data_IF_708881662457
#
_entry.id   IF_708881662457
#
_cell.length_a   1.000
_cell.length_b   1.000
_cell.length_c   1.000
_cell.angle_alpha   90.00
_cell.angle_beta   90.00
_cell.angle_gamma   90.00
#
_symmetry.space_group_name_H-M   'P 1'
#
loop_
_entity.id
_entity.type
_entity.pdbx_description
1 polymer ?
#
# COMPACT_ATOMS: atom_id res chain seq x y z
N UNK A 1 24.43 -60.69 19.18
CA UNK A 1 23.07 -61.87 19.15
C UNK A 1 22.88 -60.92 17.94
N UNK A 2 22.22 -61.55 16.70
CA UNK A 2 21.53 -60.76 15.69
C UNK A 2 19.70 -60.96 15.94
N UNK A 3 19.37 -60.19 14.92
CA UNK A 3 17.71 -60.62 14.20
C UNK A 3 16.84 -59.35 15.06
N UNK A 4 16.00 -58.56 13.75
CA UNK A 4 15.75 -59.19 12.63
C UNK A 4 14.83 -57.52 11.57
N UNK A 5 15.06 -57.87 10.92
CA UNK A 5 14.35 -56.80 9.82
C UNK A 5 12.87 -57.31 9.60
N UNK A 6 12.24 -56.67 8.81
CA UNK A 6 10.87 -56.57 8.04
C UNK A 6 10.31 -55.18 8.09
N UNK A 7 10.22 -54.66 6.90
CA UNK A 7 10.44 -55.08 5.73
C UNK A 7 8.69 -55.11 5.18
N UNK A 8 8.10 -53.89 4.64
CA UNK A 8 6.83 -54.39 3.29
C UNK A 8 5.45 -53.28 3.71
N UNK A 9 4.37 -53.04 3.00
CA UNK A 9 4.58 -52.61 1.80
C UNK A 9 4.57 -51.67 1.18
N UNK A 10 4.73 -50.83 -0.12
CA UNK A 10 5.03 -49.72 -0.99
C UNK A 10 3.43 -49.64 -1.57
N UNK A 11 2.91 -48.78 -1.86
CA UNK A 11 2.57 -48.09 -2.60
C UNK A 11 1.67 -49.11 -3.50
N UNK A 12 0.40 -48.48 -4.49
CA UNK A 12 0.08 -48.54 -5.42
C UNK A 12 -0.10 -46.90 -5.78
N UNK A 13 0.60 -46.64 -7.11
CA UNK A 13 0.46 -45.52 -8.20
C UNK A 13 -1.31 -46.10 -9.05
N UNK A 14 -1.62 -44.76 -8.58
CA UNK A 14 -3.10 -44.60 -9.89
C UNK A 14 -3.65 -43.29 -9.21
N UNK A 15 -3.43 -42.22 -10.71
CA UNK A 15 -4.19 -42.57 -11.82
C UNK A 15 -4.52 -41.54 -12.59
N UNK A 16 -4.04 -41.30 -13.85
CA UNK A 16 -4.59 -39.85 -14.47
C UNK A 16 -6.00 -39.41 -14.64
N UNK A 17 -6.01 -38.15 -14.46
CA UNK A 17 -7.18 -37.05 -14.40
C UNK A 17 -6.92 -35.75 -14.86
N UNK A 18 -6.04 -36.20 -15.99
CA UNK A 18 -6.57 -34.69 -17.02
C UNK A 18 -8.00 -34.52 -17.27
N UNK A 19 -8.67 -33.37 -16.55
CA UNK A 19 -9.64 -32.91 -17.19
C UNK A 19 -9.53 -31.27 -18.20
N UNK A 20 -9.08 -31.80 -19.28
CA UNK A 20 -9.08 -30.29 -20.22
C UNK A 20 -10.59 -29.91 -19.72
N UNK A 21 -10.65 -29.08 -19.09
CA UNK A 21 -12.02 -28.05 -19.03
C UNK A 21 -11.59 -27.30 -20.60
N UNK A 22 -12.01 -27.50 -21.69
CA UNK A 22 -11.85 -26.73 -23.21
C UNK A 22 -12.79 -25.19 -22.21
N UNK A 23 -11.92 -24.09 -21.92
CA UNK A 23 -12.76 -22.85 -22.26
C UNK A 23 -13.50 -22.30 -23.85
N UNK A 24 -14.85 -22.34 -23.82
CA UNK A 24 -14.91 -21.57 -25.46
C UNK A 24 -14.26 -20.19 -25.66
N UNK A 25 -13.81 -20.13 -27.02
CA UNK A 25 -13.02 -18.73 -26.75
C UNK A 25 -14.05 -17.83 -27.32
N UNK A 26 -14.30 -16.76 -27.21
CA UNK A 26 -14.63 -15.26 -27.07
C UNK A 26 -14.54 -14.95 -28.54
N UNK A 27 -15.94 -15.07 -29.28
CA UNK A 27 -16.06 -15.20 -30.37
C UNK A 27 -15.79 -12.98 -30.60
N UNK A 28 -15.07 -12.91 -31.69
CA UNK A 28 -14.93 -11.33 -32.16
C UNK A 28 -15.93 -11.23 -32.83
N UNK A 29 -16.97 -10.44 -32.04
CA UNK A 29 -17.96 -9.55 -32.87
C UNK A 29 -16.87 -8.24 -33.63
N UNK A 30 -17.18 -7.92 -34.52
CA UNK A 30 -16.59 -7.03 -35.49
C UNK A 30 -16.84 -5.59 -35.56
N UNK A 31 -16.22 -4.59 -34.89
CA UNK A 31 -16.27 -3.43 -35.42
C UNK A 31 -17.26 -2.89 -36.58
N UNK A 32 -18.06 -1.58 -35.87
CA UNK A 32 -18.94 -1.39 -37.07
C UNK A 32 -18.91 0.28 -37.07
N UNK A 33 -18.24 0.37 -37.61
CA UNK A 33 -17.55 2.00 -37.52
C UNK A 33 -18.88 2.93 -38.36
N UNK A 34 -18.79 3.76 -37.33
CA UNK A 34 -20.01 4.75 -37.10
C UNK A 34 -19.60 6.14 -37.67
N UNK A 35 -19.40 6.21 -38.98
CA UNK A 35 -18.77 7.90 -39.49
C UNK A 35 -19.17 8.64 -39.07
N UNK A 36 -18.73 9.43 -38.33
CA UNK A 36 -18.63 10.76 -37.81
C UNK A 36 -18.82 11.89 -39.15
N UNK A 37 -20.03 12.82 -38.97
CA UNK A 37 -19.85 14.10 -40.32
C UNK A 37 -19.08 15.26 -39.57
N UNK A 38 -18.21 15.75 -40.11
CA UNK A 38 -17.33 16.90 -40.01
C UNK A 38 -18.38 18.30 -40.57
N UNK A 39 -18.39 19.32 -39.48
CA UNK A 39 -19.17 20.34 -40.42
C UNK A 39 -18.07 21.38 -40.34
N UNK A 40 -18.06 22.55 -41.13
CA UNK A 40 -16.99 23.36 -41.75
C UNK A 40 -16.25 24.45 -41.05
N UNK A 41 -15.09 24.92 -40.77
CA UNK A 41 -14.17 25.73 -40.34
C UNK A 41 -15.07 27.61 -40.84
N UNK A 42 -15.27 28.27 -40.28
CA UNK A 42 -15.41 29.87 -40.11
C UNK A 42 -14.82 30.44 -39.84
N UNK A 43 -14.22 31.56 -40.91
CA UNK A 43 -13.00 32.39 -40.59
C UNK A 43 -12.61 33.64 -39.01
N UNK A 44 -11.59 33.43 -39.08
CA UNK A 44 -10.78 34.38 -38.03
C UNK A 44 -10.99 35.96 -39.04
N UNK A 45 -11.06 36.71 -38.03
CA UNK A 45 -10.36 38.14 -38.40
C UNK A 45 -8.43 38.46 -37.11
N UNK A 46 -8.02 39.34 -37.68
CA UNK A 46 -6.84 39.59 -36.94
C UNK A 46 -6.95 40.74 -36.24
N UNK A 47 -6.46 40.94 -35.08
CA UNK A 47 -5.34 41.75 -34.43
C UNK A 47 -5.88 43.32 -33.65
N UNK A 48 -5.61 43.59 -32.32
CA UNK A 48 -4.28 44.20 -31.91
C UNK A 48 -3.93 44.37 -30.79
N UNK A 49 -2.69 44.86 -30.85
CA UNK A 49 -2.03 44.58 -29.24
C UNK A 49 -2.32 45.67 -28.46
N UNK A 50 -2.28 45.63 -26.82
CA UNK A 50 -1.17 46.64 -26.43
C UNK A 50 -1.56 46.53 -24.73
N UNK A 51 -0.11 46.54 -24.52
CA UNK A 51 -0.04 46.71 -22.95
C UNK A 51 0.41 46.37 -22.31
N UNK A 52 1.03 44.91 -21.38
CA UNK A 52 1.57 44.51 -20.24
C UNK A 52 0.96 45.28 -18.95
N UNK A 53 0.61 44.54 -18.38
CA UNK A 53 0.64 44.43 -16.75
C UNK A 53 1.08 43.39 -16.11
N UNK A 54 1.49 43.72 -14.16
CA UNK A 54 2.63 43.04 -14.34
C UNK A 54 2.38 41.32 -13.56
N UNK A 55 3.73 40.69 -13.93
CA UNK A 55 4.13 39.99 -12.89
C UNK A 55 3.41 39.88 -11.84
N UNK A 56 2.67 39.20 -11.23
CA UNK A 56 1.70 38.82 -9.58
C UNK A 56 0.59 37.62 -10.55
N UNK A 57 1.10 36.56 -10.03
CA UNK A 57 1.34 36.12 -8.75
C UNK A 57 2.08 34.69 -8.83
N UNK A 58 2.85 34.35 -9.44
CA UNK A 58 3.63 32.65 -9.73
C UNK A 58 4.07 32.23 -7.74
N UNK A 59 4.14 33.62 -7.09
CA UNK A 59 4.54 33.28 -5.49
C UNK A 59 3.41 32.73 -4.47
N UNK A 60 1.93 32.83 -5.19
CA UNK A 60 0.92 32.74 -4.21
C UNK A 60 1.07 31.21 -4.15
N UNK A 61 1.33 30.47 -5.54
CA UNK A 61 1.28 28.93 -5.97
C UNK A 61 2.08 28.08 -4.96
N UNK A 62 2.98 28.78 -4.72
CA UNK A 62 3.83 28.07 -3.77
C UNK A 62 3.62 28.43 -2.33
N UNK A 63 3.25 28.82 -1.98
CA UNK A 63 2.73 29.26 -0.06
C UNK A 63 1.63 28.57 0.42
N UNK A 64 1.19 27.72 -0.23
CA UNK A 64 -0.34 26.59 -0.05
C UNK A 64 0.56 25.37 0.17
N UNK A 65 1.56 25.14 -0.49
CA UNK A 65 2.29 23.56 -0.40
C UNK A 65 3.00 23.09 0.80
N UNK A 66 3.05 24.08 1.98
CA UNK A 66 3.87 23.67 3.31
C UNK A 66 3.55 24.15 4.70
N UNK A 67 1.98 25.02 4.51
CA UNK A 67 2.08 25.24 5.95
C UNK A 67 1.35 23.89 6.03
N UNK A 68 2.52 23.53 7.25
CA UNK A 68 2.11 22.16 7.90
C UNK A 68 0.57 21.76 7.93
N UNK A 69 0.11 20.44 7.26
CA UNK A 69 -1.11 20.12 7.59
C UNK A 69 -1.03 19.67 8.76
N UNK A 70 -2.17 20.31 9.49
CA UNK A 70 -2.76 20.15 10.50
C UNK A 70 -3.02 18.37 11.39
N UNK A 71 -3.02 17.98 10.37
CA UNK A 71 -3.30 16.35 10.34
C UNK A 71 -2.00 16.01 10.03
N UNK A 72 -0.96 15.37 10.86
CA UNK A 72 0.47 14.16 10.51
C UNK A 72 0.20 13.27 9.50
N UNK A 73 0.59 13.31 8.69
CA UNK A 73 0.84 11.85 7.86
C UNK A 73 1.70 11.42 7.92
N UNK A 74 1.78 9.83 8.01
CA UNK A 74 2.38 8.55 8.42
C UNK A 74 2.09 7.49 7.19
N UNK A 75 3.40 7.37 6.56
CA UNK A 75 3.86 6.33 6.12
C UNK A 75 4.55 4.68 6.63
N UNK A 76 3.89 3.95 6.04
CA UNK A 76 3.83 2.31 6.56
C UNK A 76 4.55 1.90 5.28
N UNK A 77 6.02 1.27 5.25
CA UNK A 77 6.36 0.21 4.44
C UNK A 77 7.20 -0.94 4.58
N UNK A 78 6.61 -1.89 4.25
CA UNK A 78 7.51 -2.89 3.92
C UNK A 78 7.63 -3.48 2.27
N UNK A 79 8.28 -4.89 2.52
CA UNK A 79 8.36 -5.74 0.97
C UNK A 79 7.39 -5.56 -0.06
N UNK A 80 6.10 -6.41 0.78
CA UNK A 80 5.15 -6.70 -0.07
C UNK A 80 4.01 -5.94 -0.66
N UNK A 81 3.80 -4.79 0.32
CA UNK A 81 2.52 -4.13 1.33
C UNK A 81 1.53 -5.23 1.54
N UNK A 82 1.61 -6.74 1.78
CA UNK A 82 0.79 -7.54 2.07
C UNK A 82 0.12 -8.11 3.46
N UNK A 83 1.29 -7.20 4.40
CA UNK A 83 1.08 -8.11 5.75
C UNK A 83 1.41 -6.52 7.06
N UNK A 84 2.56 -6.76 7.38
CA UNK A 84 3.48 -5.64 8.06
C UNK A 84 2.56 -3.89 8.02
N UNK A 85 2.74 -3.78 6.80
CA UNK A 85 2.83 -2.10 6.97
C UNK A 85 0.87 -1.68 6.39
N UNK A 86 -0.07 -3.15 6.53
CA UNK A 86 -1.15 -3.12 5.95
C UNK A 86 -1.85 -2.92 7.50
N UNK A 87 -0.95 -4.10 8.69
CA UNK A 87 -1.62 -4.07 9.81
C UNK A 87 -1.03 -2.79 10.69
N UNK A 88 -0.48 -1.87 10.54
CA UNK A 88 0.56 -1.25 10.91
C UNK A 88 -0.61 -0.03 10.39
N UNK A 89 -0.76 0.39 9.56
CA UNK A 89 -2.01 1.46 8.78
C UNK A 89 -3.08 1.33 9.29
N UNK A 90 -3.69 -0.09 9.34
CA UNK A 90 -4.89 -0.06 9.99
C UNK A 90 -5.02 -0.10 11.41
N UNK A 91 -4.16 -0.23 12.33
CA UNK A 91 -4.22 -0.37 13.61
C UNK A 91 -4.13 1.04 14.16
N UNK A 92 -2.98 2.23 13.38
CA UNK A 92 -2.69 3.52 13.39
C UNK A 92 -3.88 4.10 13.47
N UNK A 93 -4.82 3.85 11.68
CA UNK A 93 -5.60 4.59 11.72
C UNK A 93 -7.45 4.79 12.78
N UNK A 94 -7.20 3.38 13.33
CA UNK A 94 -8.32 3.23 14.21
C UNK A 94 -8.15 3.85 15.41
N UNK A 95 -6.81 3.59 15.96
CA UNK A 95 -6.79 4.23 17.13
C UNK A 95 -6.31 5.29 17.31
N UNK A 96 -6.13 6.17 15.86
CA UNK A 96 -5.70 7.75 15.77
C UNK A 96 -7.09 8.38 15.55
N UNK A 97 -7.91 8.19 15.34
CA UNK A 97 -9.89 8.73 15.10
C UNK A 97 -9.43 9.77 14.57
N UNK A 98 -8.52 9.58 13.44
CA UNK A 98 -8.99 10.68 12.19
C UNK A 98 -8.02 11.48 12.50
N UNK A 99 -7.43 11.87 13.91
CA UNK A 99 -5.92 12.63 14.11
C UNK A 99 -4.45 12.65 13.34
N UNK A 100 -4.60 11.39 12.63
CA UNK A 100 -3.38 11.31 11.63
C UNK A 100 -3.68 10.51 10.16
N UNK A 101 -3.23 11.29 9.69
CA UNK A 101 -3.62 10.68 7.95
C UNK A 101 -2.48 9.04 7.60
N UNK A 102 -3.29 8.51 7.34
CA UNK A 102 -2.78 6.97 7.51
C UNK A 102 -2.25 6.38 5.70
N UNK A 103 -1.09 5.82 5.52
CA UNK A 103 -0.56 5.14 4.22
C UNK A 103 -0.35 4.37 4.06
N UNK A 104 -0.01 3.12 3.80
CA UNK A 104 0.65 2.00 3.03
C UNK A 104 1.04 1.53 2.20
N UNK A 105 2.57 1.50 1.71
CA UNK A 105 2.96 1.12 0.59
C UNK A 105 4.38 -0.49 0.93
N UNK A 106 4.17 -0.85 -0.59
CA UNK A 106 5.16 -1.68 -0.60
C UNK A 106 6.37 -1.74 -1.87
N UNK A 107 7.85 -2.11 -1.44
CA UNK A 107 8.94 -1.75 -2.05
C UNK A 107 9.09 -2.90 -3.44
N UNK A 108 8.02 -4.13 -3.54
CA UNK A 108 8.08 -4.70 -4.29
C UNK A 108 6.32 -5.29 -4.01
N UNK A 109 4.95 -4.66 -4.11
CA UNK A 109 4.32 -5.14 -4.18
C UNK A 109 3.64 -6.67 -4.27
N UNK A 110 2.99 -7.48 -3.41
CA UNK A 110 2.35 -8.74 -3.91
C UNK A 110 0.92 -8.53 -4.68
N UNK A 111 0.29 -9.62 -5.04
CA UNK A 111 -0.68 -9.95 -5.46
C UNK A 111 -2.04 -9.11 -4.82
N UNK A 112 -2.06 -9.65 -3.52
CA UNK A 112 -3.24 -9.17 -2.23
C UNK A 112 -2.92 -9.44 -1.05
N UNK A 113 -3.63 -8.54 -0.32
CA UNK A 113 -2.93 -8.75 1.20
C UNK A 113 -3.02 -10.28 1.58
N UNK A 114 -2.05 -10.59 2.73
CA UNK A 114 -2.43 -11.98 3.02
C UNK A 114 -3.33 -12.45 3.60
N UNK A 115 -4.13 -13.58 3.26
CA UNK A 115 -5.45 -14.39 3.64
C UNK A 115 -5.48 -14.03 5.56
N UNK A 116 -3.78 -14.68 6.32
CA UNK A 116 -3.97 -15.13 7.29
C UNK A 116 -3.53 -13.41 7.83
N UNK A 117 -3.22 -12.61 7.56
CA UNK A 117 -3.37 -11.43 7.78
C UNK A 117 -4.43 -10.80 7.88
N UNK A 118 -5.11 -11.09 7.18
CA UNK A 118 -6.92 -10.53 7.03
C UNK A 118 -7.83 -11.30 8.19
N UNK A 119 -7.10 -12.43 8.67
CA UNK A 119 -7.97 -13.37 9.38
C UNK A 119 -7.32 -12.72 10.87
N UNK A 120 -6.23 -12.54 11.02
CA UNK A 120 -6.03 -11.73 12.18
C UNK A 120 -6.33 -10.66 12.30
N UNK A 121 -6.50 -9.72 11.77
CA UNK A 121 -7.01 -8.29 11.56
C UNK A 121 -9.00 -8.45 12.09
N UNK A 122 -9.10 -8.87 11.62
CA UNK A 122 -10.73 -9.60 11.55
C UNK A 122 -11.28 -9.75 12.99
N UNK A 123 -10.30 -10.42 13.88
CA UNK A 123 -10.08 -10.73 14.87
C UNK A 123 -10.78 -9.35 15.84
N UNK A 124 -9.90 -8.53 15.60
CA UNK A 124 -9.85 -7.02 16.42
C UNK A 124 -11.00 -6.12 16.11
N UNK A 125 -11.85 -6.33 15.04
CA UNK A 125 -12.68 -5.92 14.61
C UNK A 125 -11.77 -4.88 13.28
N UNK A 126 -10.97 -5.46 12.10
CA UNK A 126 -10.02 -4.43 11.21
C UNK A 126 -10.09 -5.11 9.78
N UNK A 127 -11.04 -5.16 9.16
CA UNK A 127 -11.44 -5.46 7.73
C UNK A 127 -9.97 -5.21 6.98
N UNK A 128 -9.65 -6.20 6.69
CA UNK A 128 -8.30 -6.16 5.53
C UNK A 128 -8.68 -6.25 4.04
N UNK A 129 -10.36 -7.23 3.99
CA UNK A 129 -10.32 -7.83 2.80
C UNK A 129 -10.87 -7.23 1.19
N UNK A 130 -10.74 -5.81 1.55
CA UNK A 130 -10.67 -4.80 0.65
C UNK A 130 -9.70 -4.13 0.31
N UNK A 131 -8.32 -4.13 1.65
CA UNK A 131 -7.56 -3.69 1.17
C UNK A 131 -6.60 -4.20 0.22
N UNK A 132 -5.48 -3.59 -0.94
CA UNK A 132 -4.45 -4.15 -1.37
C UNK A 132 -3.13 -3.66 -1.49
N UNK A 133 -1.76 -4.44 -2.04
CA UNK A 133 -0.92 -4.00 -2.16
C UNK A 133 -0.75 -2.75 -3.06
N UNK A 134 0.06 -1.80 -2.43
CA UNK A 134 0.23 -0.49 -3.56
C UNK A 134 2.07 -0.04 -3.38
N UNK A 135 2.02 0.30 -4.33
CA UNK A 135 3.87 0.69 -5.11
C UNK A 135 3.85 1.75 -3.93
N UNK A 136 5.78 1.68 -3.37
CA UNK A 136 5.77 2.55 -2.64
C UNK A 136 6.68 3.52 -4.11
N UNK A 137 5.58 4.58 -3.84
CA UNK A 137 5.85 6.02 -4.68
C UNK A 137 6.65 7.24 -4.37
N UNK A 138 7.24 8.14 -5.12
CA UNK A 138 7.87 9.46 -4.72
C UNK A 138 6.72 10.07 -3.81
N UNK A 139 6.26 10.44 -4.85
CA UNK A 139 4.77 11.48 -3.78
C UNK A 139 4.44 10.79 -2.75
N UNK A 140 4.04 9.52 -2.45
CA UNK A 140 3.76 9.48 -1.11
C UNK A 140 4.71 9.41 0.05
N UNK A 141 6.02 9.28 0.09
CA UNK A 141 7.01 9.57 0.40
C UNK A 141 7.37 10.74 0.99
N UNK A 142 7.16 11.74 0.15
CA UNK A 142 7.25 13.45 -0.17
C UNK A 142 5.91 13.64 1.13
N UNK A 143 4.89 13.49 0.98
CA UNK A 143 3.55 13.93 1.44
C UNK A 143 3.82 13.29 3.32
N UNK A 144 4.47 12.85 3.49
CA UNK A 144 4.63 11.56 4.47
C UNK A 144 5.54 12.69 6.30
N UNK A 145 5.15 12.88 6.83
CA UNK A 145 5.92 13.20 7.69
C UNK A 145 6.75 12.75 8.79
N UNK A 146 6.44 11.32 8.76
CA UNK A 146 6.85 10.29 9.62
C UNK A 146 6.79 9.34 8.22
N UNK A 147 8.08 8.06 8.12
CA UNK A 147 8.02 7.18 7.02
C UNK A 147 8.75 5.93 7.93
N UNK A 148 7.62 4.99 8.32
CA UNK A 148 8.42 3.62 9.09
C UNK A 148 8.05 2.36 8.24
N UNK A 149 9.53 1.93 8.36
CA UNK A 149 9.88 1.41 7.17
C UNK A 149 10.36 0.20 8.27
N UNK A 150 9.77 -1.08 7.77
CA UNK A 150 9.39 -2.70 7.95
C UNK A 150 10.19 -3.70 7.22
N UNK A 151 11.44 -4.01 7.42
CA UNK A 151 12.13 -4.40 6.02
C UNK A 151 12.21 -4.32 4.55
N UNK A 152 11.90 -3.54 4.72
CA UNK A 152 11.97 -3.19 3.02
C UNK A 152 13.72 -2.96 2.47
N UNK A 153 14.34 -2.81 2.59
CA UNK A 153 16.26 -2.22 3.27
C UNK A 153 15.88 -0.86 2.33
N UNK A 154 16.76 -0.57 1.52
CA UNK A 154 17.44 0.61 1.09
C UNK A 154 16.58 1.15 0.26
N UNK A 155 14.95 0.52 -0.02
CA UNK A 155 14.34 0.80 -1.06
C UNK A 155 13.26 2.52 -1.14
N UNK A 156 13.70 2.62 0.14
CA UNK A 156 13.16 3.95 0.55
C UNK A 156 13.77 5.57 -0.11
N UNK A 157 13.57 6.28 -0.54
CA UNK A 157 14.41 7.67 -0.55
C UNK A 157 14.22 8.35 0.54
N UNK A 158 15.51 8.56 0.81
CA UNK A 158 15.68 9.76 2.22
C UNK A 158 15.62 11.22 1.78
N UNK A 159 14.37 11.79 2.25
CA UNK A 159 14.22 12.98 2.45
C UNK A 159 14.58 13.51 3.35
N UNK A 160 15.13 15.28 3.40
CA UNK A 160 15.40 16.10 4.50
C UNK A 160 13.98 16.83 5.29
N UNK A 161 14.06 16.65 6.20
CA UNK A 161 13.16 17.20 7.19
C UNK A 161 11.81 16.26 7.69
N UNK A 162 11.88 14.76 7.42
CA UNK A 162 11.06 13.62 7.63
C UNK A 162 11.57 12.92 9.15
N UNK A 163 10.56 12.56 9.68
CA UNK A 163 11.11 11.57 10.85
C UNK A 163 11.06 10.11 9.97
N UNK A 164 11.90 9.66 10.07
CA UNK A 164 11.88 7.82 9.81
C UNK A 164 12.39 6.95 11.09
N UNK A 165 11.92 5.88 10.93
CA UNK A 165 11.96 5.07 11.93
C UNK A 165 12.13 3.81 11.34
N UNK A 166 13.22 2.58 11.78
CA UNK A 166 12.75 1.55 10.71
C UNK A 166 12.28 0.49 12.28
N UNK A 167 11.44 -0.60 12.18
CA UNK A 167 10.93 -0.95 12.90
C UNK A 167 11.54 -2.90 12.59
N UNK A 168 12.55 -3.26 13.60
CA UNK A 168 12.42 -4.78 13.24
C UNK A 168 11.20 -5.66 13.76
N UNK A 169 10.36 -6.23 12.50
CA UNK A 169 8.95 -6.82 12.74
C UNK A 169 8.99 -8.19 11.59
N UNK A 170 9.21 -9.25 12.51
CA UNK A 170 8.98 -11.03 11.78
C UNK A 170 7.84 -10.62 10.38
N UNK A 171 8.01 -10.96 9.56
CA UNK A 171 7.86 -11.57 8.20
C UNK A 171 5.95 -12.30 8.45
N UNK A 172 5.00 -12.00 8.44
CA UNK A 172 3.78 -12.79 8.31
C UNK A 172 3.81 -13.84 7.31
N UNK A 173 4.52 -13.17 5.57
CA UNK A 173 4.80 -14.32 4.96
C UNK A 173 4.45 -15.90 5.37
N UNK A 174 4.19 -16.90 4.54
CA UNK A 174 4.09 -17.95 5.19
C UNK A 174 3.88 -18.55 6.26
N UNK A 175 3.36 -18.10 7.41
CA UNK A 175 3.29 -17.78 8.54
C UNK A 175 1.64 -18.36 9.37
N UNK A 176 1.51 -19.21 10.28
CA UNK A 176 0.87 -19.56 10.71
C UNK A 176 -0.32 -18.99 11.23
N UNK A 177 -1.54 -19.00 11.64
CA UNK A 177 -2.51 -17.73 12.31
C UNK A 177 -1.91 -17.20 13.61
N UNK A 178 -1.19 -18.18 14.55
CA UNK A 178 -0.78 -17.64 15.62
C UNK A 178 0.28 -16.47 15.82
N UNK A 179 0.98 -17.11 15.01
CA UNK A 179 2.57 -16.64 14.88
C UNK A 179 2.21 -15.28 14.01
N UNK A 180 1.13 -15.30 12.96
CA UNK A 180 0.71 -13.71 12.61
C UNK A 180 0.11 -12.99 13.69
N UNK A 181 -0.99 -13.34 14.44
CA UNK A 181 -1.16 -12.89 16.40
C UNK A 181 -0.07 -12.06 16.71
N UNK A 182 0.92 -12.99 16.82
CA UNK A 182 1.90 -12.10 17.88
C UNK A 182 2.83 -11.23 17.03
N UNK A 183 2.47 -10.97 15.54
CA UNK A 183 3.22 -10.17 14.82
C UNK A 183 2.28 -8.91 15.10
N UNK A 184 0.75 -9.28 14.98
CA UNK A 184 -0.17 -8.25 15.04
C UNK A 184 0.31 -7.49 16.32
N UNK A 185 0.10 -8.02 17.22
CA UNK A 185 -0.12 -7.64 18.74
C UNK A 185 1.46 -7.05 18.84
N UNK A 186 2.93 -7.50 18.38
CA UNK A 186 3.87 -6.60 18.34
C UNK A 186 3.95 -5.26 17.32
N UNK A 187 3.31 -5.62 16.49
CA UNK A 187 2.90 -4.03 16.00
C UNK A 187 2.00 -3.03 16.30
N UNK A 188 1.18 -3.67 17.25
CA UNK A 188 0.13 -2.87 17.79
C UNK A 188 0.68 -2.25 19.06
N UNK A 189 1.52 -2.45 19.90
CA UNK A 189 2.59 -2.24 20.96
C UNK A 189 3.21 -1.11 20.26
N UNK A 190 4.25 -1.04 18.89
CA UNK A 190 5.11 -0.21 18.46
C UNK A 190 3.90 1.25 17.99
N UNK A 191 2.64 0.96 17.50
CA UNK A 191 1.51 1.53 17.06
C UNK A 191 1.32 2.60 18.21
N UNK A 192 0.91 2.17 19.50
CA UNK A 192 1.14 2.65 20.82
C UNK A 192 1.86 3.84 21.18
N UNK A 193 2.99 3.36 20.77
CA UNK A 193 4.24 3.82 21.10
C UNK A 193 3.96 5.15 20.19
N UNK A 194 4.13 5.24 19.06
CA UNK A 194 4.41 5.95 17.74
C UNK A 194 3.13 7.26 17.99
N UNK A 195 1.98 6.82 18.25
CA UNK A 195 0.63 7.70 18.71
C UNK A 195 1.10 8.67 19.78
N UNK A 196 1.59 8.02 21.05
CA UNK A 196 1.62 8.88 22.01
C UNK A 196 3.05 10.07 21.62
N UNK A 197 3.65 9.43 20.76
CA UNK A 197 4.95 10.40 20.45
C UNK A 197 4.70 11.24 19.59
N UNK A 198 3.60 11.34 18.72
CA UNK A 198 2.87 12.23 17.28
C UNK A 198 1.63 12.72 18.77
N UNK A 199 1.58 13.04 19.62
CA UNK A 199 0.69 13.92 20.64
C UNK A 199 1.28 14.24 21.39
N UNK A 200 2.48 14.20 21.50
CA UNK A 200 3.54 14.90 22.42
C UNK A 200 3.92 16.20 21.55
N UNK A 201 4.36 15.49 20.20
CA UNK A 201 5.03 16.89 19.52
C UNK A 201 3.95 17.45 19.03
N UNK A 202 2.63 17.63 19.04
CA UNK A 202 2.03 18.20 18.47
C UNK A 202 1.97 19.02 19.82
N UNK A 203 1.70 18.97 21.29
CA UNK A 203 1.77 19.28 22.42
C UNK A 203 2.72 20.31 22.74
N UNK A 204 3.62 20.64 21.99
CA UNK A 204 4.98 21.46 22.32
C UNK A 204 4.93 22.41 20.80
N UNK A 205 4.23 22.04 20.24
CA UNK A 205 3.90 23.42 18.69
C UNK A 205 3.12 24.53 19.39
#
# INVERSE_FOLDING_TARGET
>A
MRCRIRSGPRTPTGGAGRRTTSWPSPKIVKATTRRAAAKPATKRPAANPRRGSPMKSDREKTRIDHAASVVPEVLFVCTHNAGRSQMAAALLDARAKGKVHVRSAGSAPGDEVNPTVVAAMSEVGLDLSKEYPKPLTDDVVRAADAVITMGCGDACPIYPGKRYLDWDVEDPAGKDLTTVRRIRDDIARRVDGLLADLAQAKQLT
#
